data_IF_203644268625
#
_entry.id   IF_203644268625
#
_cell.length_a   1.000
_cell.length_b   1.000
_cell.length_c   1.000
_cell.angle_alpha   90.00
_cell.angle_beta   90.00
_cell.angle_gamma   90.00
#
_symmetry.space_group_name_H-M   'P 1'
#
loop_
_entity.id
_entity.type
_entity.pdbx_description
1 polymer ?
#
# COMPACT_ATOMS: atom_id res chain seq x y z
N UNK A 1 0.83 -5.10 9.81
CA UNK A 1 1.96 -5.23 8.41
C UNK A 1 2.33 -4.26 7.88
N UNK A 2 3.67 -4.33 7.49
CA UNK A 2 4.02 -2.65 7.35
C UNK A 2 4.54 -3.09 5.66
N UNK A 3 4.12 -2.13 4.93
CA UNK A 3 4.51 -1.61 3.88
C UNK A 3 4.97 -0.25 3.40
N UNK A 4 4.65 0.20 4.27
CA UNK A 4 5.40 2.15 3.85
C UNK A 4 6.94 1.52 4.80
N UNK A 5 7.64 1.95 3.45
CA UNK A 5 9.44 2.12 3.64
C UNK A 5 9.72 3.31 3.79
N UNK A 6 10.95 3.37 4.42
CA UNK A 6 11.35 4.99 4.63
C UNK A 6 13.04 4.73 3.53
N UNK A 7 12.79 5.69 3.05
CA UNK A 7 14.47 5.70 1.91
C UNK A 7 15.40 6.17 2.77
N UNK A 8 16.42 5.97 2.20
CA UNK A 8 18.08 6.41 2.45
C UNK A 8 17.66 8.19 3.19
N UNK A 9 17.20 9.04 2.56
CA UNK A 9 16.84 10.45 3.00
C UNK A 9 15.75 10.88 3.75
N UNK A 10 15.15 9.26 4.67
CA UNK A 10 13.92 9.74 5.76
C UNK A 10 12.93 9.98 5.22
N UNK A 11 12.86 9.91 3.71
CA UNK A 11 11.05 10.21 3.56
C UNK A 11 10.66 8.99 3.54
N UNK A 12 9.45 9.10 3.74
CA UNK A 12 8.12 7.50 3.73
C UNK A 12 8.22 7.48 2.63
N UNK A 13 7.75 6.44 1.89
CA UNK A 13 6.84 6.11 0.64
C UNK A 13 6.47 4.69 0.83
N UNK A 14 5.50 4.24 -0.29
CA UNK A 14 4.99 3.88 -0.70
C UNK A 14 5.02 2.96 -1.81
N UNK A 15 5.74 1.87 -2.63
CA UNK A 15 6.02 1.68 -3.71
C UNK A 15 5.05 0.79 -4.40
N UNK A 16 4.55 1.42 -5.60
CA UNK A 16 3.35 1.31 -6.70
C UNK A 16 3.65 -0.40 -7.49
N UNK A 17 5.08 -0.44 -7.60
CA UNK A 17 5.56 -1.51 -8.02
C UNK A 17 5.98 -2.51 -7.08
N UNK A 18 6.33 -2.21 -5.66
CA UNK A 18 5.73 -3.58 -5.00
C UNK A 18 4.50 -4.12 -4.67
N UNK A 19 4.27 -5.08 -5.90
CA UNK A 19 2.59 -5.66 -6.11
C UNK A 19 2.70 -7.07 -5.22
N UNK A 20 3.84 -7.55 -4.32
CA UNK A 20 3.66 -8.57 -3.31
C UNK A 20 3.45 -7.80 -1.67
N UNK A 21 3.90 -6.41 -1.76
CA UNK A 21 3.74 -6.14 -0.79
C UNK A 21 2.66 -5.21 -0.31
N UNK A 22 1.99 -4.92 -1.64
CA UNK A 22 0.36 -4.32 -2.05
C UNK A 22 -0.65 -5.13 -2.49
N UNK A 23 -0.30 -6.72 -2.63
CA UNK A 23 -1.54 -7.87 -2.60
C UNK A 23 -1.79 -8.09 -0.65
N UNK A 24 -0.80 -7.95 0.18
CA UNK A 24 -1.27 -8.12 1.45
C UNK A 24 -2.24 -7.42 2.09
N UNK A 25 -2.11 -6.14 1.59
CA UNK A 25 -3.02 -4.69 1.61
C UNK A 25 -4.84 -5.06 1.68
N UNK A 26 -4.82 -6.22 0.31
CA UNK A 26 -6.38 -6.34 0.00
C UNK A 26 -6.51 -7.58 1.00
N UNK A 27 -8.05 -7.33 0.42
CA UNK A 27 -8.35 -8.52 0.38
C UNK A 27 -8.59 -9.91 -0.25
N UNK A 28 -9.22 -10.90 0.16
CA UNK A 28 -8.99 -12.10 -1.17
C UNK A 28 -10.23 -11.58 -2.45
N UNK A 29 -11.07 -10.81 -2.31
CA UNK A 29 -11.64 -10.02 -3.63
C UNK A 29 -11.25 -8.82 -4.21
N UNK A 30 -9.94 -8.28 -3.77
CA UNK A 30 -9.42 -7.44 -3.85
C UNK A 30 -9.91 -5.96 -3.79
N UNK A 31 -10.49 -5.81 -2.55
CA UNK A 31 -11.05 -4.63 -1.85
C UNK A 31 -10.06 -3.95 -1.37
N UNK A 32 -9.53 -2.74 -0.95
CA UNK A 32 -8.44 -2.75 -0.19
C UNK A 32 -8.59 -2.51 1.81
N UNK A 33 -7.99 -3.00 2.52
CA UNK A 33 -8.07 -3.51 3.45
C UNK A 33 -8.05 -1.98 4.65
N UNK A 34 -9.26 -2.25 5.16
CA UNK A 34 -9.60 -1.05 5.88
C UNK A 34 -7.89 -0.80 6.92
N UNK A 35 -7.67 0.42 7.91
CA UNK A 35 -6.66 0.74 8.21
C UNK A 35 -6.84 0.27 9.49
N UNK A 36 -7.80 -0.50 10.35
CA UNK A 36 -8.02 -1.27 12.13
C UNK A 36 -7.63 -2.77 11.45
N UNK A 37 -7.89 -2.94 10.31
CA UNK A 37 -7.38 -4.29 9.96
C UNK A 37 -5.95 -4.66 9.17
N UNK A 38 -5.21 -3.90 8.63
CA UNK A 38 -3.81 -3.91 8.34
C UNK A 38 -3.12 -2.78 9.46
N UNK A 39 -3.26 -2.24 10.55
CA UNK A 39 -2.80 -1.63 11.44
C UNK A 39 -1.78 -0.20 10.85
N UNK A 40 -1.71 0.17 9.75
CA UNK A 40 -1.51 1.20 9.57
C UNK A 40 -1.94 2.64 9.87
N UNK A 41 -0.89 3.97 9.96
CA UNK A 41 -0.88 4.47 10.29
C UNK A 41 -1.59 5.59 9.49
N UNK A 42 -3.01 7.12 9.86
CA UNK A 42 -3.93 7.32 9.09
C UNK A 42 -2.74 7.85 7.72
N UNK A 43 -1.74 8.57 7.87
CA UNK A 43 -0.80 9.10 6.97
C UNK A 43 -0.26 7.93 5.95
N UNK A 44 0.05 6.91 6.35
CA UNK A 44 0.32 5.41 5.64
C UNK A 44 -0.95 5.21 4.97
N UNK A 45 -2.13 4.94 5.13
CA UNK A 45 -3.16 4.52 4.47
C UNK A 45 -3.27 5.50 3.52
N UNK A 46 -2.94 6.46 3.42
CA UNK A 46 -3.21 7.35 2.14
C UNK A 46 -3.05 7.07 1.18
N UNK A 47 -0.92 6.93 1.20
CA UNK A 47 0.16 6.39 0.54
C UNK A 47 -0.11 4.86 -0.30
N UNK A 48 -0.84 4.28 0.77
CA UNK A 48 -1.11 2.49 0.14
C UNK A 48 -2.55 2.51 -0.94
N UNK A 49 -3.69 3.41 -0.26
CA UNK A 49 -4.57 3.83 -1.59
C UNK A 49 -4.49 4.26 -2.62
N UNK A 50 -3.26 5.39 -2.90
CA UNK A 50 -2.50 5.85 -3.68
C UNK A 50 -1.47 4.58 -4.40
N UNK A 51 -0.63 4.10 -3.75
CA UNK A 51 0.06 3.20 -4.36
C UNK A 51 -0.99 1.86 -5.11
N UNK A 52 -2.02 1.63 -4.47
CA UNK A 52 -2.67 0.45 -5.25
C UNK A 52 -3.53 1.07 -5.94
N UNK A 53 -3.85 2.21 -6.26
CA UNK A 53 -5.20 2.71 -7.20
C UNK A 53 -3.93 3.09 -8.13
N UNK A 54 -2.93 3.17 -8.08
CA UNK A 54 -2.05 3.17 -9.60
C UNK A 54 -1.28 2.17 -9.86
N UNK A 55 -1.47 1.06 -8.95
CA UNK A 55 -0.95 -0.23 -9.97
C UNK A 55 -2.03 -0.77 -10.29
N UNK A 56 -3.20 -0.95 -10.08
CA UNK A 56 -4.39 -0.88 -10.88
C UNK A 56 -4.82 -1.07 -12.21
N UNK A 57 -4.47 0.77 -11.70
CA UNK A 57 -4.38 1.24 -13.25
C UNK A 57 -3.54 0.95 -14.50
N UNK A 58 -2.51 0.66 -13.87
CA UNK A 58 -1.30 0.60 -14.69
C UNK A 58 -1.38 -1.71 -14.89
N UNK A 59 -2.38 -2.36 -14.87
CA UNK A 59 -2.56 -3.44 -14.70
C UNK A 59 -1.71 -4.47 -13.93
N UNK A 60 -0.95 -4.21 -12.77
CA UNK A 60 -0.12 -4.22 -12.13
C UNK A 60 -0.54 -5.39 -10.98
N UNK A 61 -1.56 -5.15 -10.72
CA UNK A 61 -3.04 -5.74 -9.52
C UNK A 61 -4.36 -5.57 -9.63
#
# INVERSE_FOLDING_TARGET
MRVAKTSSLGKVYVDYKDVESLKKMLSLNGKILSRTRNGAAAFEQRMITDAIKRARFLGLL
#
